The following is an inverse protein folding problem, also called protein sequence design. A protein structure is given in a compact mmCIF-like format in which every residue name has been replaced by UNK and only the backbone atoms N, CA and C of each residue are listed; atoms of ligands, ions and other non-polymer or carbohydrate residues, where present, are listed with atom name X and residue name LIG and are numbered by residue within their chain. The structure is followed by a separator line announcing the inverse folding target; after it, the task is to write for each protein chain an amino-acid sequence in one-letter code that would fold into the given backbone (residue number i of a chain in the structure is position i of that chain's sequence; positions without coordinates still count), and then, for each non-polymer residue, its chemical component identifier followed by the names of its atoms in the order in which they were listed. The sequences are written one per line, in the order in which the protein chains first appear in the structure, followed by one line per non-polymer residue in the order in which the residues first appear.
data_IF_206700713867
#
_entry.id   IF_206700713867
#
_cell.length_a   1.000
_cell.length_b   1.000
_cell.length_c   1.000
_cell.angle_alpha   90.00
_cell.angle_beta   90.00
_cell.angle_gamma   90.00
#
_symmetry.space_group_name_H-M   'P 1'
#
loop_
_entity.id
_entity.type
_entity.pdbx_description
1 polymer ?
#
# COMPACT_ATOMS: atom_id res chain seq x y z
N UNK A 1 14.85 -14.58 -13.64
CA UNK A 1 15.25 -14.73 -12.17
C UNK A 1 14.43 -15.60 -11.58
N UNK A 2 13.87 -16.64 -10.91
CA UNK A 2 13.06 -17.40 -10.53
C UNK A 2 12.25 -16.31 -9.44
N UNK A 3 10.61 -16.05 -9.81
CA UNK A 3 9.61 -16.29 -8.66
C UNK A 3 9.76 -16.53 -7.48
N UNK A 4 9.57 -18.06 -8.19
CA UNK A 4 10.26 -19.47 -7.08
C UNK A 4 11.21 -19.48 -6.00
N UNK A 5 12.01 -18.32 -5.66
CA UNK A 5 12.68 -18.15 -5.01
C UNK A 5 12.45 -16.98 -3.90
N UNK A 6 11.78 -16.28 -3.88
CA UNK A 6 11.45 -14.97 -3.25
C UNK A 6 10.10 -16.00 -1.99
N UNK A 7 10.49 -15.09 -0.71
CA UNK A 7 9.51 -15.66 -0.05
C UNK A 7 8.13 -14.83 -0.10
N UNK A 8 7.01 -15.65 0.73
CA UNK A 8 5.61 -14.94 0.25
C UNK A 8 5.52 -13.34 0.62
N UNK A 9 5.82 -13.20 1.43
CA UNK A 9 5.91 -11.58 2.00
C UNK A 9 6.10 -10.68 0.47
N UNK A 10 7.63 -11.19 0.05
CA UNK A 10 8.30 -10.74 -0.73
C UNK A 10 7.58 -10.42 -2.58
N UNK A 11 6.88 -11.49 -2.02
CA UNK A 11 5.95 -12.17 -3.98
C UNK A 11 4.76 -10.85 -3.51
N UNK A 12 4.35 -11.09 -2.55
CA UNK A 12 3.02 -10.03 -2.17
C UNK A 12 3.18 -8.34 -2.59
N UNK A 13 4.24 -7.88 -2.21
CA UNK A 13 5.16 -6.72 -1.92
C UNK A 13 5.28 -6.81 -3.98
N UNK A 14 5.58 -7.52 -4.29
CA UNK A 14 6.26 -7.60 -5.59
C UNK A 14 4.87 -7.38 -6.53
N UNK A 15 3.15 -8.14 -6.16
CA UNK A 15 2.09 -8.09 -6.68
C UNK A 15 1.48 -6.61 -6.59
N UNK A 16 1.65 -6.13 -5.14
CA UNK A 16 1.33 -4.88 -5.14
C UNK A 16 1.94 -4.16 -5.98
N UNK A 17 3.01 -3.62 -5.95
CA UNK A 17 3.84 -2.81 -6.64
C UNK A 17 3.39 -2.98 -8.39
N UNK A 18 3.03 -4.24 -8.94
CA UNK A 18 2.36 -4.59 -10.10
C UNK A 18 1.00 -4.11 -10.35
N UNK A 19 0.64 -4.07 -9.56
CA UNK A 19 -1.39 -3.90 -9.63
C UNK A 19 -1.76 -2.08 -9.51
N UNK A 20 -0.42 -1.79 -8.40
CA UNK A 20 -0.65 -0.02 -8.52
C UNK A 20 0.05 0.29 -10.01
N UNK A 21 1.23 -0.45 -10.54
CA UNK A 21 1.27 0.16 -11.56
C UNK A 21 0.43 -0.02 -13.11
N UNK A 22 0.10 -1.66 -12.72
CA UNK A 22 -1.46 -1.58 -14.03
C UNK A 22 -2.70 -0.97 -13.70
N UNK A 23 -2.85 -0.44 -12.63
CA UNK A 23 -3.93 0.59 -12.58
C UNK A 23 -3.23 1.53 -12.65
N UNK A 24 -2.16 2.05 -13.07
CA UNK A 24 -2.11 3.70 -14.02
C UNK A 24 -1.75 3.39 -15.50
N UNK A 25 -1.35 2.13 -16.24
CA UNK A 25 -1.38 1.88 -17.53
C UNK A 25 -2.51 1.62 -18.07
N UNK A 26 -3.47 0.86 -17.31
CA UNK A 26 -5.08 0.84 -17.57
C UNK A 26 -5.50 1.86 -17.78
N UNK A 27 -5.84 2.93 -16.75
CA UNK A 27 -6.25 4.22 -16.73
C UNK A 27 -6.32 5.18 -17.91
N UNK A 28 -5.02 4.72 -18.82
CA UNK A 28 -4.98 5.33 -19.68
C UNK A 28 -4.23 6.83 -20.15
N UNK A 29 -4.18 7.45 -18.90
CA UNK A 29 -3.77 8.95 -18.25
C UNK A 29 -5.28 9.45 -18.54
N UNK A 30 -6.31 8.98 -18.36
CA UNK A 30 -7.41 9.74 -18.42
C UNK A 30 -8.17 9.59 -16.96
N UNK A 31 -8.24 9.20 -16.51
CA UNK A 31 -8.86 8.98 -14.82
C UNK A 31 -8.24 8.09 -13.76
N UNK A 32 -7.80 9.15 -12.78
CA UNK A 32 -7.02 8.31 -11.56
C UNK A 32 -8.62 7.29 -11.06
N UNK A 33 -8.11 5.89 -11.13
CA UNK A 33 -8.66 5.36 -10.37
C UNK A 33 -8.45 5.23 -8.79
N UNK A 34 -9.15 5.00 -7.75
CA UNK A 34 -8.66 4.71 -6.13
C UNK A 34 -8.30 3.48 -6.40
N UNK A 35 -7.50 3.20 -5.14
CA UNK A 35 -6.42 2.30 -4.93
C UNK A 35 -7.32 1.72 -3.34
N UNK A 36 -7.63 0.29 -3.42
CA UNK A 36 -8.16 0.09 -2.26
C UNK A 36 -7.42 -1.71 -2.00
N UNK A 37 -7.23 -1.33 -0.79
CA UNK A 37 -6.34 -2.78 -0.24
C UNK A 37 -6.64 -3.33 0.91
N UNK A 38 -6.89 -4.21 1.09
CA UNK A 38 -7.28 -5.21 2.22
C UNK A 38 -6.38 -5.93 2.57
N UNK A 39 -5.47 -5.80 3.90
CA UNK A 39 -4.63 -6.52 5.05
C UNK A 39 -3.43 -7.20 3.94
N UNK A 40 -2.99 -5.74 3.54
CA UNK A 40 -1.59 -5.91 2.86
C UNK A 40 -0.37 -6.23 3.01
N UNK A 41 -0.48 -5.93 4.34
CA UNK A 41 0.58 -6.16 5.91
C UNK A 41 0.89 -7.19 6.33
N UNK A 42 -0.10 -8.18 6.16
CA UNK A 42 -0.21 -9.51 7.27
C UNK A 42 0.98 -10.18 6.73
N UNK A 43 1.93 -10.83 5.95
CA UNK A 43 3.10 -11.01 6.26
C UNK A 43 4.23 -10.17 6.10
N UNK A 44 3.92 -9.12 6.57
CA UNK A 44 5.15 -8.38 6.72
C UNK A 44 5.64 -8.13 8.54
N UNK A 45 7.16 -8.15 8.44
CA UNK A 45 7.72 -7.80 9.56
C UNK A 45 7.48 -6.26 9.77
N UNK A 46 7.45 -5.98 11.36
CA UNK A 46 7.72 -4.80 11.79
C UNK A 46 7.81 -3.48 10.58
N UNK A 47 9.42 -3.74 9.83
CA UNK A 47 10.42 -2.85 8.96
C UNK A 47 9.48 -3.02 7.88
N UNK A 48 8.93 -3.98 7.27
CA UNK A 48 8.63 -4.09 5.84
C UNK A 48 7.46 -3.57 5.96
N UNK A 49 6.29 -3.24 7.00
CA UNK A 49 5.13 -2.50 7.22
C UNK A 49 5.47 -1.15 7.21
N UNK A 50 6.24 -0.57 7.47
CA UNK A 50 6.62 1.01 8.04
C UNK A 50 7.06 0.90 6.69
N UNK A 51 7.73 0.45 6.06
CA UNK A 51 7.96 0.78 4.26
C UNK A 51 6.86 0.68 3.42
N UNK A 52 6.23 -0.07 3.27
CA UNK A 52 4.81 -0.43 2.92
C UNK A 52 4.02 1.04 3.04
N UNK A 53 3.38 1.43 4.81
CA UNK A 53 2.86 2.04 4.97
C UNK A 53 3.14 3.48 3.75
N UNK A 54 4.64 3.80 4.42
CA UNK A 54 5.42 5.20 3.53
C UNK A 54 5.04 5.04 2.04
N UNK A 55 5.01 3.67 1.20
CA UNK A 55 5.02 3.65 -0.27
C UNK A 55 3.43 4.58 -0.43
N UNK A 56 2.41 3.78 0.61
CA UNK A 56 1.01 3.77 0.31
C UNK A 56 0.79 5.46 0.28
N UNK A 57 1.14 6.09 1.46
CA UNK A 57 1.12 7.65 1.36
C UNK A 57 1.77 7.93 0.61
N UNK A 58 3.06 7.77 -0.22
CA UNK A 58 3.53 8.83 -1.28
C UNK A 58 2.43 7.81 -2.32
N UNK A 59 1.85 6.81 -2.60
CA UNK A 59 0.93 7.09 -3.29
C UNK A 59 -0.22 7.94 -3.38
N UNK A 60 -0.15 7.72 -2.41
CA UNK A 60 -1.70 9.02 -1.67
C UNK A 60 -1.54 10.42 -2.65
N UNK A 61 -0.66 10.53 -2.59
CA UNK A 61 -0.50 12.31 -2.89
C UNK A 61 -1.18 11.87 -4.82
N UNK A 62 -1.44 10.91 -5.50
CA UNK A 62 -1.52 11.32 -6.98
C UNK A 62 -2.92 10.20 -6.91
N UNK A 63 -3.18 9.28 -6.29
CA UNK A 63 -4.52 8.03 -5.95
C UNK A 63 -4.97 8.60 -4.84
N UNK A 64 -6.42 8.25 -4.83
CA UNK A 64 -6.93 7.93 -3.46
C UNK A 64 -7.10 6.40 -3.33
N UNK A 65 -6.12 6.16 -1.72
CA UNK A 65 -5.60 5.31 -1.19
C UNK A 65 -6.81 5.20 -0.09
N UNK A 66 -7.18 3.74 -0.02
CA UNK A 66 -8.18 3.06 0.99
C UNK A 66 -7.69 1.72 1.23
N UNK A 67 -7.20 1.76 2.30
CA UNK A 67 -6.25 0.69 3.67
C UNK A 67 -6.87 0.37 4.59
N UNK A 68 -7.57 -1.11 4.51
CA UNK A 68 -8.25 -1.97 5.61
C UNK A 68 -6.94 -2.58 6.09
N UNK A 69 -7.10 -2.70 7.68
CA UNK A 69 -6.07 -3.22 8.30
C UNK A 69 -6.31 -3.84 9.56
N UNK A 70 -6.15 -4.91 10.22
CA UNK A 70 -6.42 -5.67 11.24
C UNK A 70 -5.24 -4.93 12.55
N UNK A 71 -4.14 -4.44 12.00
CA UNK A 71 -2.86 -4.61 12.64
C UNK A 71 -2.61 -3.37 13.03
N UNK A 72 -2.62 -3.25 14.70
CA UNK A 72 -2.27 -2.21 15.68
C UNK A 72 -1.22 -1.23 14.96
N UNK A 73 -0.39 -1.81 14.46
CA UNK A 73 1.01 -1.50 13.90
C UNK A 73 0.80 -0.43 13.23
N UNK A 74 -0.45 -0.41 12.20
CA UNK A 74 -0.83 0.12 10.83
C UNK A 74 -1.39 1.22 11.37
N UNK A 75 -2.26 1.35 12.50
CA UNK A 75 -3.16 2.49 12.81
C UNK A 75 -2.30 3.28 14.11
N UNK A 76 -1.06 3.05 14.54
CA UNK A 76 0.26 4.07 15.42
C UNK A 76 0.87 4.39 14.31
N UNK A 77 1.25 3.80 13.25
CA UNK A 77 1.69 4.50 12.20
C UNK A 77 1.46 5.80 11.36
N UNK A 78 -0.28 5.25 11.09
CA UNK A 78 -0.77 6.44 10.35
C UNK A 78 -1.35 7.99 11.94
N UNK A 79 -1.40 6.94 12.96
CA UNK A 79 -1.76 8.21 13.93
C UNK A 79 -0.54 9.82 14.22
N UNK A 80 0.83 9.07 13.68
CA UNK A 80 1.97 9.06 13.87
C UNK A 80 2.79 10.19 12.52
N UNK A 81 1.94 9.84 11.67
CA UNK A 81 2.43 10.36 10.41
C UNK A 81 1.58 10.73 9.29
N UNK A 82 0.13 10.96 8.86
CA UNK A 82 -1.09 11.44 8.33
C UNK A 82 -0.72 12.65 8.32
N UNK A 83 -1.17 13.31 6.78
CA UNK A 83 -1.84 14.17 7.27
C UNK A 83 -3.14 14.49 7.12
N UNK A 84 -3.78 15.43 8.68
CA UNK A 84 -4.97 15.63 9.00
C UNK A 84 -5.95 16.02 8.18
N UNK A 85 -5.44 17.44 7.30
CA UNK A 85 -6.42 17.85 6.38
C UNK A 85 -6.39 17.11 5.34
N UNK A 86 -5.47 15.91 4.84
CA UNK A 86 -5.79 14.99 3.62
C UNK A 86 -6.23 13.62 4.05
N UNK A 87 -5.91 13.42 5.02
CA UNK A 87 -5.55 11.64 5.58
C UNK A 87 -6.97 11.89 6.98
N UNK A 88 -7.54 10.17 6.51
CA UNK A 88 -8.54 9.78 7.44
C UNK A 88 -8.04 8.52 8.00
N UNK A 89 -8.40 8.61 9.64
CA UNK A 89 -8.14 6.97 10.05
C UNK A 89 -9.95 6.95 10.79
N UNK A 90 -10.48 5.48 10.52
CA UNK A 90 -12.32 5.75 10.73
C UNK A 90 -12.08 4.62 11.54
#
# INVERSE_FOLDING_TARGET
RQADRLSLGTTEQIYLLLRVTLSQVLSGGTETAPLIFDDVTTQSDTTRTVAMMELLHELSAEHQVILFSQEDEVVEWAQRNIDPTRDTII
#
